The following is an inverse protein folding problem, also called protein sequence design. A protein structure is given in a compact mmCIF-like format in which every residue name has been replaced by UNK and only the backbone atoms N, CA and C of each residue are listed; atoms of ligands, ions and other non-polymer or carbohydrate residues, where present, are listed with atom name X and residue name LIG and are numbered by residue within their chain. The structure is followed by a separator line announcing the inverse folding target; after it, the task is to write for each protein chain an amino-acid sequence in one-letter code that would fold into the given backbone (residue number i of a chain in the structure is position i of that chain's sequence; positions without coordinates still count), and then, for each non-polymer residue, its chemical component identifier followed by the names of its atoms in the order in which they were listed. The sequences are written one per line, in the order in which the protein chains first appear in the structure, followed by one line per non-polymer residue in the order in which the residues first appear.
data_IF_741925718966
#
_entry.id   IF_741925718966
#
_cell.length_a   1.000
_cell.length_b   1.000
_cell.length_c   1.000
_cell.angle_alpha   90.00
_cell.angle_beta   90.00
_cell.angle_gamma   90.00
#
_symmetry.space_group_name_H-M   'P 1'
#
loop_
_entity.id
_entity.type
_entity.pdbx_description
1 polymer ?
#
# COMPACT_ATOMS: atom_id res chain seq x y z
N UNK A 1 -9.71 0.73 -11.37
CA UNK A 1 -9.85 -0.26 -10.30
C UNK A 1 -8.48 -0.08 -9.55
N UNK A 2 -7.53 -0.75 -9.71
CA UNK A 2 -5.91 -1.04 -9.81
C UNK A 2 -5.72 0.05 -8.91
N UNK A 3 -5.22 1.30 -10.05
CA UNK A 3 -4.78 2.31 -9.45
C UNK A 3 -5.34 3.52 -8.48
N UNK A 4 -6.51 3.14 -8.57
CA UNK A 4 -7.28 3.75 -7.68
C UNK A 4 -6.97 3.14 -6.10
N UNK A 5 -7.25 1.61 -6.01
CA UNK A 5 -6.91 0.87 -5.10
C UNK A 5 -5.44 1.09 -4.64
N UNK A 6 -4.60 1.31 -5.50
CA UNK A 6 -3.21 1.73 -4.89
C UNK A 6 -2.75 3.08 -4.41
N UNK A 7 -3.56 3.88 -4.57
CA UNK A 7 -3.52 5.23 -4.43
C UNK A 7 -4.63 5.29 -3.04
N UNK A 8 -5.68 4.59 -2.92
CA UNK A 8 -6.10 4.22 -1.62
C UNK A 8 -5.47 4.08 -0.55
N UNK A 9 -4.78 3.11 -0.78
CA UNK A 9 -4.40 2.15 0.27
C UNK A 9 -2.77 2.97 0.70
N UNK A 10 -2.26 4.14 -0.14
CA UNK A 10 -1.57 4.98 0.50
C UNK A 10 -2.21 5.50 1.77
N UNK A 11 -2.85 5.98 1.89
CA UNK A 11 -3.92 6.63 2.83
C UNK A 11 -5.08 5.79 3.26
N UNK A 12 -5.32 4.50 3.35
CA UNK A 12 -6.07 3.87 3.95
C UNK A 12 -5.35 2.45 4.21
N UNK A 13 -5.66 1.36 5.25
CA UNK A 13 -5.63 0.18 5.54
C UNK A 13 -5.66 -0.54 4.18
N UNK A 14 -5.01 -1.62 4.09
CA UNK A 14 -4.88 -2.57 2.88
C UNK A 14 -6.43 -3.80 2.88
N UNK A 15 -6.01 -4.31 4.14
CA UNK A 15 -7.07 -5.36 4.76
C UNK A 15 -8.47 -4.75 4.92
N UNK A 16 -8.58 -3.25 5.37
CA UNK A 16 -9.81 -2.63 5.47
C UNK A 16 -10.58 -2.53 4.06
N UNK A 17 -9.59 -1.89 2.89
CA UNK A 17 -9.76 -1.47 1.40
C UNK A 17 -10.55 -2.70 0.62
N UNK A 18 -9.78 -4.21 1.01
CA UNK A 18 -9.99 -5.79 0.20
C UNK A 18 -11.31 -5.65 1.15
N UNK A 19 -11.63 -5.74 2.38
CA UNK A 19 -12.51 -6.48 3.34
C UNK A 19 -14.01 -5.20 2.53
N UNK A 20 -13.90 -4.10 2.48
CA UNK A 20 -14.54 -3.35 1.87
C UNK A 20 -15.65 -4.14 0.77
N UNK A 21 -14.06 -3.98 -0.55
CA UNK A 21 -14.34 -4.77 -1.66
C UNK A 21 -15.16 -6.05 -1.48
N UNK A 22 -14.98 -6.76 -1.24
CA UNK A 22 -15.30 -8.27 -0.35
C UNK A 22 -16.79 -8.16 -0.24
N UNK A 23 -17.25 -7.18 0.44
CA UNK A 23 -18.57 -7.01 0.82
C UNK A 23 -19.72 -6.57 -0.44
N UNK A 24 -19.78 -5.84 -2.07
CA UNK A 24 -20.07 -5.41 -2.57
C UNK A 24 -20.44 -6.53 -3.54
N UNK A 25 -21.72 -7.03 -3.37
CA UNK A 25 -22.36 -8.35 -4.28
C UNK A 25 -22.19 -7.83 -5.71
N UNK A 26 -22.23 -8.78 -6.41
CA UNK A 26 -21.96 -8.61 -7.81
C UNK A 26 -21.17 -8.09 -8.42
N UNK A 27 -19.58 -8.06 -7.72
CA UNK A 27 -18.28 -7.49 -8.16
C UNK A 27 -18.06 -8.82 -8.77
N UNK A 28 -17.34 -9.11 -10.57
CA UNK A 28 -16.74 -9.94 -11.45
C UNK A 28 -15.57 -9.82 -10.47
N UNK A 29 -14.61 -11.64 -10.94
CA UNK A 29 -13.60 -11.82 -9.91
C UNK A 29 -12.19 -11.01 -10.41
N UNK A 30 -12.61 -10.51 -12.16
CA UNK A 30 -11.52 -9.51 -12.40
C UNK A 30 -11.87 -7.95 -11.55
N UNK A 31 -12.69 -7.84 -11.03
CA UNK A 31 -12.73 -6.42 -9.96
C UNK A 31 -11.77 -6.67 -9.13
N UNK A 32 -12.34 -7.69 -8.22
CA UNK A 32 -12.07 -8.23 -7.21
C UNK A 32 -10.27 -8.50 -7.04
N UNK A 33 -9.88 -9.26 -8.10
CA UNK A 33 -8.35 -9.15 -8.66
C UNK A 33 -7.54 -7.71 -8.68
N UNK A 34 -8.10 -6.98 -9.52
CA UNK A 34 -8.16 -5.67 -9.41
C UNK A 34 -8.03 -4.94 -8.30
N UNK A 35 -8.72 -4.58 -7.61
CA UNK A 35 -8.73 -3.97 -6.27
C UNK A 35 -8.21 -4.67 -5.10
N UNK A 36 -7.82 -6.14 -4.99
CA UNK A 36 -6.92 -6.79 -4.48
C UNK A 36 -5.52 -6.87 -4.53
N UNK A 37 -4.97 -6.58 -5.95
CA UNK A 37 -3.73 -6.69 -6.68
C UNK A 37 -3.38 -5.19 -6.09
N UNK A 38 -4.21 -3.70 -6.80
CA UNK A 38 -3.84 -2.56 -6.46
C UNK A 38 -3.72 -2.37 -4.58
N UNK A 39 -4.50 -2.74 -4.45
CA UNK A 39 -4.27 -2.67 -2.20
C UNK A 39 -3.12 -3.01 -2.05
N UNK A 40 -2.66 -4.68 -2.41
CA UNK A 40 -1.11 -5.21 -2.52
C UNK A 40 0.29 -4.14 -2.50
N UNK A 41 -0.61 -3.72 -3.73
CA UNK A 41 1.02 -3.00 -4.59
C UNK A 41 1.32 -1.48 -3.96
N UNK A 42 0.07 -0.60 -3.24
CA UNK A 42 -0.47 0.38 -2.44
C UNK A 42 0.59 0.55 -0.99
N UNK A 43 0.53 -1.12 -0.61
CA UNK A 43 0.41 -1.32 0.99
C UNK A 43 2.21 -0.63 1.44
N UNK A 44 3.01 -0.87 1.01
CA UNK A 44 4.31 -0.12 1.07
C UNK A 44 4.05 1.37 1.15
N UNK A 45 3.09 2.02 0.17
CA UNK A 45 3.47 3.84 0.26
C UNK A 45 3.55 4.45 1.43
N UNK A 46 2.60 3.88 2.76
CA UNK A 46 2.97 5.57 3.80
C UNK A 46 3.18 3.96 4.95
N UNK A 47 3.39 4.61 5.94
CA UNK A 47 3.25 4.04 7.43
C UNK A 47 1.57 3.70 7.45
N UNK A 48 0.92 4.44 7.05
CA UNK A 48 -0.71 4.27 7.62
C UNK A 48 -0.95 2.92 6.68
N UNK A 49 -0.94 2.72 6.02
CA UNK A 49 -0.85 1.80 4.56
C UNK A 49 -1.59 0.12 5.44
N UNK A 50 -0.81 0.05 6.76
CA UNK A 50 -0.64 -1.67 7.07
C UNK A 50 -0.10 -1.66 8.47
N UNK A 51 -0.11 -2.64 9.27
CA UNK A 51 0.19 -2.65 11.07
C UNK A 51 1.65 -3.00 10.70
N UNK A 52 2.26 -3.91 9.57
CA UNK A 52 3.62 -4.07 9.29
C UNK A 52 4.70 -2.55 9.44
N UNK A 53 4.18 -1.80 9.06
CA UNK A 53 4.67 -0.24 8.22
C UNK A 53 4.99 0.04 9.56
N UNK A 54 4.01 1.00 10.75
CA UNK A 54 4.41 1.35 11.92
C UNK A 54 5.61 0.16 13.07
N UNK A 55 5.55 -0.85 12.49
CA UNK A 55 6.26 -1.36 13.26
C UNK A 55 8.00 -1.45 12.38
N UNK A 56 7.91 -1.25 11.43
CA UNK A 56 8.85 -1.11 10.88
C UNK A 56 9.79 0.18 11.16
N UNK A 57 8.79 1.58 11.06
CA UNK A 57 9.20 2.40 11.49
C UNK A 57 9.50 2.59 12.47
N UNK A 58 8.94 1.63 13.82
CA UNK A 58 9.27 2.28 15.21
C UNK A 58 10.81 0.96 15.62
N UNK A 59 10.94 0.25 14.38
CA UNK A 59 12.51 -0.57 15.04
C UNK A 59 13.33 0.30 14.06
N UNK A 60 13.10 1.04 13.04
CA UNK A 60 14.05 1.84 12.57
C UNK A 60 14.48 3.40 12.64
N UNK A 61 13.37 3.68 13.83
CA UNK A 61 13.38 5.10 13.20
C UNK A 61 14.64 5.55 14.56
N UNK A 62 15.11 4.78 15.30
CA UNK A 62 16.23 4.91 16.61
C UNK A 62 17.67 5.21 15.17
N UNK A 63 17.24 4.79 14.39
CA UNK A 63 18.56 5.37 12.95
C UNK A 63 18.77 6.88 12.35
N UNK A 64 17.47 7.42 13.10
CA UNK A 64 17.35 8.45 12.43
C UNK A 64 17.68 9.80 13.59
N UNK A 65 18.01 11.01 12.77
CA UNK A 65 17.97 12.33 13.91
C UNK A 65 16.42 12.43 14.49
N UNK A 66 16.75 13.25 15.34
CA UNK A 66 15.07 13.14 16.33
C UNK A 66 14.78 11.66 16.35
N UNK A 67 15.05 10.84 16.24
CA UNK A 67 14.46 9.08 16.31
C UNK A 67 13.01 9.14 15.40
N UNK A 68 13.05 9.89 14.43
CA UNK A 68 11.95 10.23 13.42
C UNK A 68 12.03 9.77 11.59
N UNK A 69 11.19 9.23 11.15
CA UNK A 69 11.58 9.14 9.64
C UNK A 69 10.24 10.21 9.29
N UNK A 70 10.78 10.98 8.64
CA UNK A 70 10.18 11.53 7.49
C UNK A 70 8.89 11.03 6.61
N UNK A 71 7.55 11.75 6.52
CA UNK A 71 6.44 11.12 5.75
C UNK A 71 6.87 10.90 4.52
N UNK A 72 7.47 12.32 3.89
CA UNK A 72 7.69 12.39 2.31
C UNK A 72 8.80 11.54 2.10
N UNK A 73 9.75 11.50 3.09
CA UNK A 73 11.05 10.77 2.80
C UNK A 73 10.68 9.24 2.49
N UNK A 74 9.82 8.99 3.04
CA UNK A 74 9.03 7.23 3.40
C UNK A 74 8.58 7.09 1.95
N UNK A 75 7.31 8.34 1.55
CA UNK A 75 6.74 7.77 0.63
C UNK A 75 7.72 7.90 -0.45
N UNK A 76 8.82 9.14 -0.95
CA UNK A 76 9.72 8.84 -2.26
C UNK A 76 10.26 7.87 -2.00
N UNK A 77 11.14 7.10 -1.01
CA UNK A 77 11.82 6.06 -0.75
C UNK A 77 11.04 4.67 -1.15
N UNK A 78 9.74 4.53 -1.12
CA UNK A 78 8.94 3.59 -1.01
C UNK A 78 8.25 3.52 -2.97
N UNK A 79 8.69 5.05 -3.43
CA UNK A 79 8.46 5.29 -4.52
C UNK A 79 8.33 3.76 -5.67
N UNK A 80 10.23 3.61 -5.82
CA UNK A 80 10.86 2.64 -6.78
C UNK A 80 9.74 1.38 -6.28
N UNK A 81 10.10 0.80 -4.70
CA UNK A 81 9.49 -0.50 -4.96
C UNK A 81 8.01 -0.66 -5.24
N UNK A 82 7.46 0.28 -5.49
CA UNK A 82 6.11 0.46 -5.96
C UNK A 82 5.83 0.56 -7.36
N UNK A 83 6.85 0.77 -7.94
CA UNK A 83 6.88 0.89 -9.66
C UNK A 83 7.11 -0.44 -10.24
N UNK A 84 8.33 -1.03 -9.04
CA UNK A 84 8.43 -2.43 -9.40
C UNK A 84 7.34 -3.41 -9.50
N UNK A 85 6.11 -3.13 -8.22
CA UNK A 85 5.21 -3.87 -8.30
C UNK A 85 4.25 -3.69 -8.81
N UNK A 86 4.15 -2.57 -9.62
CA UNK A 86 3.19 -1.97 -10.53
C UNK A 86 3.60 -2.64 -12.05
N UNK A 87 4.67 -2.56 -11.82
CA UNK A 87 5.45 -3.14 -13.69
C UNK A 87 5.31 -4.89 -13.62
N UNK A 88 5.59 -5.16 -12.12
CA UNK A 88 5.00 -6.88 -12.15
C UNK A 88 3.61 -7.55 -12.11
N UNK A 89 2.61 -6.62 -12.03
CA UNK A 89 0.99 -7.24 -12.14
C UNK A 89 0.81 -6.41 -13.10
N UNK A 90 1.02 -5.68 -13.54
CA UNK A 90 0.56 -5.01 -15.25
C UNK A 90 1.51 -5.16 -16.49
N UNK A 91 3.09 -6.29 -16.39
CA UNK A 91 3.50 -7.07 -17.20
C UNK A 91 3.06 -8.11 -17.51
N UNK A 92 2.39 -9.14 -16.38
CA UNK A 92 2.62 -10.09 -16.72
C UNK A 92 1.01 -10.47 -15.59
#
# INVERSE_FOLDING_TARGET
VYYGATALTAVTDNAALTYLGSLVQGLTDEFKYSLVAGAVTGGGLTVIANAPNPAGYSILKRNFEDEEISALGLLAAAAIPTLVAIVAFRAF
#
